data_IF_650010948601
#
_entry.id   IF_650010948601
#
_cell.length_a   1.000
_cell.length_b   1.000
_cell.length_c   1.000
_cell.angle_alpha   90.00
_cell.angle_beta   90.00
_cell.angle_gamma   90.00
#
_symmetry.space_group_name_H-M   'P 1'
#
loop_
_entity.id
_entity.type
_entity.pdbx_description
1 polymer ?
#
# COMPACT_ATOMS: atom_id res chain seq x y z
N UNK A 1 -4.36 -3.37 -19.36
CA UNK A 1 -3.35 -3.04 -18.34
C UNK A 1 -4.12 -2.56 -17.05
N UNK A 2 -3.72 -3.65 -16.15
CA UNK A 2 -4.53 -3.44 -14.92
C UNK A 2 -3.29 -2.78 -13.87
N UNK A 3 -3.83 -1.62 -13.17
CA UNK A 3 -3.45 -1.19 -12.37
C UNK A 3 -3.83 -0.70 -11.14
N UNK A 4 -2.81 -1.43 -9.89
CA UNK A 4 -3.63 -1.63 -8.47
C UNK A 4 -2.92 -0.21 -7.87
N UNK A 5 -4.00 -0.06 -6.68
CA UNK A 5 -3.76 1.10 -5.81
C UNK A 5 -3.46 0.13 -4.56
N UNK A 6 -3.16 0.59 -3.73
CA UNK A 6 -2.68 -0.29 -2.31
C UNK A 6 -2.62 1.03 -1.46
N UNK A 7 -2.72 0.98 0.16
CA UNK A 7 -2.39 1.74 0.85
C UNK A 7 -2.18 1.07 2.36
N UNK A 8 -1.32 1.17 2.84
CA UNK A 8 -0.28 0.46 4.14
C UNK A 8 -0.01 1.59 4.96
N UNK A 9 -0.96 1.05 6.27
CA UNK A 9 -0.71 1.51 7.40
C UNK A 9 -0.53 1.04 8.63
N UNK A 10 0.73 1.19 9.43
CA UNK A 10 0.85 0.98 11.02
C UNK A 10 0.93 1.92 12.03
N UNK A 11 -0.30 2.11 12.73
CA UNK A 11 -0.13 3.73 13.91
C UNK A 11 1.49 3.44 14.71
N UNK A 12 1.52 2.30 14.99
CA UNK A 12 2.56 2.27 15.86
C UNK A 12 4.29 2.40 15.51
N UNK A 13 3.85 2.58 14.56
CA UNK A 13 5.59 2.46 13.59
C UNK A 13 5.67 2.25 12.18
N UNK A 14 6.53 2.89 11.46
CA UNK A 14 7.00 2.88 10.01
C UNK A 14 7.49 1.48 9.40
N UNK A 15 8.35 1.01 10.50
CA UNK A 15 8.59 -0.17 9.87
C UNK A 15 7.77 -1.98 9.42
N UNK A 16 6.76 -1.77 9.86
CA UNK A 16 5.34 -2.73 9.42
C UNK A 16 4.87 -2.28 7.75
N UNK A 17 4.81 -0.72 7.65
CA UNK A 17 4.06 0.02 7.06
C UNK A 17 5.25 0.09 5.76
N UNK A 18 6.50 0.11 5.89
CA UNK A 18 7.54 -0.10 4.46
C UNK A 18 7.40 -1.42 4.04
N UNK A 19 7.47 -2.69 5.26
CA UNK A 19 7.47 -3.96 4.49
C UNK A 19 6.61 -4.56 4.37
N UNK A 20 5.34 -3.93 4.53
CA UNK A 20 3.52 -4.13 3.50
C UNK A 20 3.75 -3.97 2.44
N UNK A 21 4.38 -2.23 2.11
CA UNK A 21 4.75 -1.99 0.90
C UNK A 21 5.41 -2.51 -0.22
N UNK A 22 6.83 -3.15 0.39
CA UNK A 22 7.68 -3.79 -0.34
C UNK A 22 6.73 -4.87 -0.81
N UNK A 23 6.39 -6.04 0.30
CA UNK A 23 5.89 -7.25 -0.73
C UNK A 23 5.02 -7.03 -1.32
N UNK A 24 3.37 -5.90 -1.12
CA UNK A 24 2.52 -5.48 -2.24
C UNK A 24 3.15 -5.36 -3.90
N UNK A 25 4.73 -4.44 -3.77
CA UNK A 25 5.52 -4.37 -5.06
C UNK A 25 5.79 -5.64 -5.35
N UNK A 26 6.59 -6.72 -4.37
CA UNK A 26 7.07 -7.66 -5.04
C UNK A 26 5.80 -8.67 -6.14
N UNK A 27 4.40 -8.59 -4.90
CA UNK A 27 3.80 -9.30 -5.64
C UNK A 27 3.15 -9.00 -7.12
N UNK A 28 3.33 -7.48 -7.20
CA UNK A 28 2.61 -6.97 -8.32
C UNK A 28 3.97 -7.11 -9.04
N UNK A 29 5.24 -7.16 -8.78
CA UNK A 29 5.69 -7.72 -10.09
C UNK A 29 5.89 -8.96 -10.96
N UNK A 30 5.78 -9.50 -9.35
CA UNK A 30 5.40 -11.28 -9.95
C UNK A 30 4.24 -11.91 -10.65
N UNK A 31 3.02 -10.56 -10.36
CA UNK A 31 1.77 -10.73 -11.90
C UNK A 31 2.32 -10.43 -12.81
N UNK A 32 2.77 -8.92 -12.70
CA UNK A 32 3.09 -8.20 -13.96
C UNK A 32 1.67 -7.20 -14.41
N UNK A 33 1.75 -6.68 -13.18
CA UNK A 33 0.49 -5.52 -12.30
C UNK A 33 1.47 -4.07 -12.38
N UNK A 34 1.11 -3.11 -12.85
CA UNK A 34 1.27 -1.96 -11.80
C UNK A 34 0.83 -1.87 -11.23
N UNK A 35 1.56 -1.46 -9.84
CA UNK A 35 1.21 -0.92 -8.56
C UNK A 35 1.55 0.65 -8.09
N UNK A 36 0.60 1.22 -7.34
CA UNK A 36 0.78 2.29 -6.89
C UNK A 36 0.51 1.92 -5.26
N UNK A 37 1.73 2.11 -4.49
CA UNK A 37 1.69 1.89 -2.58
C UNK A 37 1.52 3.06 -1.92
N UNK A 38 0.38 3.64 -1.47
CA UNK A 38 0.33 5.08 -0.64
C UNK A 38 1.18 4.26 1.13
N UNK A 39 1.83 4.98 1.60
CA UNK A 39 2.28 4.53 3.21
C UNK A 39 1.76 5.64 3.85
N UNK A 40 1.41 5.19 5.30
CA UNK A 40 0.83 5.83 6.16
C UNK A 40 1.53 5.58 7.18
N UNK A 41 2.55 6.09 7.64
CA UNK A 41 3.74 5.78 8.81
C UNK A 41 2.94 6.96 10.16
N UNK A 42 3.79 6.68 11.09
CA UNK A 42 3.86 7.56 12.18
C UNK A 42 4.37 9.12 12.17
N UNK A 43 5.48 9.17 10.57
CA UNK A 43 5.72 10.23 10.97
C UNK A 43 5.37 11.20 9.32
N UNK A 44 3.98 10.30 8.66
CA UNK A 44 3.36 11.03 8.00
C UNK A 44 2.86 10.29 6.70
N UNK A 45 2.40 10.65 5.76
CA UNK A 45 1.89 10.46 4.56
C UNK A 45 3.24 10.28 3.75
N UNK A 46 3.51 9.42 2.54
CA UNK A 46 4.32 9.05 1.65
C UNK A 46 3.76 8.09 0.27
N UNK A 47 4.01 8.90 -0.84
CA UNK A 47 3.23 8.28 -2.15
C UNK A 47 1.75 8.23 -1.89
N UNK A 48 1.44 9.69 -1.43
CA UNK A 48 -0.01 9.82 -1.43
C UNK A 48 -0.81 9.40 -3.15
N UNK A 49 -1.85 8.69 -2.86
CA UNK A 49 -2.83 8.53 -3.73
C UNK A 49 -3.44 9.73 -4.15
N UNK A 50 -3.78 10.12 -5.69
CA UNK A 50 -4.50 11.48 -6.45
C UNK A 50 -5.70 10.81 -6.47
N UNK A 51 -6.32 11.60 -6.35
CA UNK A 51 -7.93 11.22 -6.96
C UNK A 51 -7.96 10.83 -8.21
N UNK A 52 -6.93 11.02 -9.34
CA UNK A 52 -7.01 10.71 -10.90
C UNK A 52 -6.48 9.23 -10.90
N UNK A 53 -5.31 8.71 -9.70
CA UNK A 53 -5.27 7.23 -9.53
C UNK A 53 -6.30 6.41 -8.90
N UNK A 54 -7.32 7.21 -8.29
CA UNK A 54 -8.45 6.25 -7.85
C UNK A 54 -9.22 5.97 -9.03
N UNK A 55 -9.46 7.27 -9.42
CA UNK A 55 -10.64 7.02 -10.69
C UNK A 55 -10.17 5.94 -11.82
N UNK A 56 -9.63 5.82 -12.22
CA UNK A 56 -9.32 5.05 -12.95
C UNK A 56 -8.86 3.31 -12.95
N UNK A 57 -8.53 2.91 -11.83
CA UNK A 57 -8.10 1.41 -10.73
C UNK A 57 -9.67 0.88 -10.74
N UNK A 58 -9.28 -0.38 -11.20
CA UNK A 58 -10.62 -1.60 -10.62
C UNK A 58 -9.83 -2.14 -9.23
N UNK A 59 -10.51 -1.43 -8.30
CA UNK A 59 -10.14 -0.87 -6.58
C UNK A 59 -9.87 -2.42 -6.61
N UNK A 60 -8.96 -2.95 -5.93
CA UNK A 60 -8.66 -3.75 -4.72
C UNK A 60 -7.98 -2.87 -3.60
N UNK A 61 -8.43 -2.68 -2.75
CA UNK A 61 -8.39 -1.95 -1.80
C UNK A 61 -7.64 -2.70 -0.51
N UNK A 62 -6.45 -3.42 -0.46
CA UNK A 62 -6.38 -3.99 0.47
C UNK A 62 -5.62 -2.98 2.00
N UNK A 63 -6.43 -2.85 2.74
CA UNK A 63 -6.26 -2.47 3.94
C UNK A 63 -5.60 -3.55 4.91
N UNK A 64 -4.38 -3.49 4.78
CA UNK A 64 -3.45 -4.24 5.40
C UNK A 64 -3.52 -3.32 7.20
N UNK A 65 -4.12 -3.34 7.77
CA UNK A 65 -4.38 -2.81 9.00
C UNK A 65 -3.68 -3.68 10.33
N UNK A 66 -1.94 -3.55 10.40
CA UNK A 66 -1.57 -4.31 10.95
C UNK A 66 -1.61 -4.31 12.92
N UNK A 67 -2.89 -5.01 13.27
CA UNK A 67 -3.26 -4.65 14.59
C UNK A 67 -2.16 -6.34 15.20
N UNK A 68 -2.13 -7.12 14.31
CA UNK A 68 -2.04 -8.42 15.17
C UNK A 68 -0.64 -9.27 14.76
N UNK A 69 0.35 -8.01 14.72
CA UNK A 69 1.95 -8.65 14.72
C UNK A 69 2.45 -8.07 16.25
N UNK A 70 1.75 -7.38 16.96
CA UNK A 70 2.62 -6.81 18.44
C UNK A 70 2.35 -7.54 19.54
N UNK A 71 2.38 -9.22 19.44
CA UNK A 71 2.80 -10.15 20.14
C UNK A 71 3.80 -11.03 19.93
#
# INVERSE_FOLDING_TARGET
MKKIVAVTGCPTGIAHTFMAAESLRKAAEELGVEIKVETNGAVGVENELTDKDILYIRMYTYYIRSYSICS
#
